data_IF_525433386695
#
_entry.id   IF_525433386695
#
_cell.length_a   1.000
_cell.length_b   1.000
_cell.length_c   1.000
_cell.angle_alpha   90.00
_cell.angle_beta   90.00
_cell.angle_gamma   90.00
#
_symmetry.space_group_name_H-M   'P 1'
#
loop_
_entity.id
_entity.type
_entity.pdbx_description
1 polymer ?
#
# COMPACT_ATOMS: atom_id res chain seq x y z
N UNK A 1 36.95 -35.34 3.23
CA UNK A 1 36.54 -35.61 4.54
C UNK A 1 36.08 -37.19 4.23
N UNK A 2 35.51 -37.87 5.15
CA UNK A 2 35.28 -38.89 4.98
C UNK A 2 33.47 -38.62 5.08
N UNK A 3 32.82 -39.41 4.25
CA UNK A 3 31.00 -39.12 4.38
C UNK A 3 30.40 -38.81 5.07
N UNK A 4 30.42 -40.18 6.45
CA UNK A 4 30.16 -39.49 7.72
C UNK A 4 30.70 -38.57 8.85
N UNK A 5 31.83 -38.35 8.32
CA UNK A 5 32.23 -37.06 8.69
C UNK A 5 31.74 -35.59 8.62
N UNK A 6 31.10 -35.63 7.38
CA UNK A 6 30.73 -34.37 6.75
C UNK A 6 29.09 -34.38 7.12
N UNK A 7 28.31 -35.33 6.72
CA UNK A 7 27.05 -35.41 7.69
C UNK A 7 27.20 -34.76 9.20
N UNK A 8 27.81 -35.41 9.73
CA UNK A 8 27.47 -35.10 11.33
C UNK A 8 28.55 -33.47 11.87
N UNK A 9 29.26 -32.69 10.51
CA UNK A 9 29.35 -31.37 10.56
C UNK A 9 28.50 -31.07 10.56
N UNK A 10 27.34 -31.04 8.95
CA UNK A 10 26.45 -30.52 8.41
C UNK A 10 24.99 -30.32 9.56
N UNK A 11 24.63 -31.45 10.23
CA UNK A 11 23.75 -31.42 11.35
C UNK A 11 24.75 -30.42 12.21
N UNK A 12 25.29 -30.46 12.60
CA UNK A 12 25.86 -29.41 14.14
C UNK A 12 26.15 -27.91 13.55
N UNK A 13 25.80 -27.77 11.68
CA UNK A 13 25.81 -26.42 11.30
C UNK A 13 24.32 -26.02 11.26
N UNK A 14 23.02 -27.51 10.72
CA UNK A 14 21.75 -27.39 10.68
C UNK A 14 21.45 -26.78 12.59
N UNK A 15 22.24 -27.61 13.23
CA UNK A 15 21.53 -26.92 14.29
C UNK A 15 21.88 -25.53 15.44
N UNK A 16 23.25 -24.59 14.68
CA UNK A 16 23.31 -23.85 15.16
C UNK A 16 22.58 -22.59 14.00
N UNK A 17 22.22 -23.11 13.02
CA UNK A 17 21.42 -22.00 12.07
C UNK A 17 19.94 -22.44 12.64
N UNK A 18 19.32 -23.43 13.21
CA UNK A 18 17.97 -23.00 14.31
C UNK A 18 17.82 -22.36 14.90
N UNK A 19 19.27 -21.70 15.38
CA UNK A 19 19.14 -20.82 16.39
C UNK A 19 19.33 -19.56 16.56
N UNK A 20 19.00 -19.16 14.66
CA UNK A 20 18.76 -17.94 14.25
C UNK A 20 17.31 -17.41 14.24
N UNK A 21 16.31 -18.19 14.72
CA UNK A 21 15.04 -18.68 14.82
C UNK A 21 14.59 -18.32 16.50
N UNK A 22 15.43 -17.90 17.02
CA UNK A 22 15.64 -17.77 18.70
C UNK A 22 14.75 -16.93 19.00
N UNK A 23 14.38 -16.38 20.31
CA UNK A 23 13.23 -15.16 20.79
C UNK A 23 14.65 -14.32 21.05
N UNK A 24 15.35 -14.31 21.45
CA UNK A 24 16.83 -13.55 21.63
C UNK A 24 17.66 -13.24 20.88
N UNK A 25 17.47 -11.77 20.64
CA UNK A 25 18.75 -11.02 19.52
C UNK A 25 20.39 -11.37 19.99
N UNK A 26 20.99 -12.02 21.08
CA UNK A 26 22.28 -12.28 21.94
C UNK A 26 22.40 -13.92 21.85
N UNK A 27 21.17 -14.59 20.91
CA UNK A 27 21.69 -15.96 21.09
C UNK A 27 21.70 -15.93 19.53
N UNK A 28 21.41 -15.11 18.74
CA UNK A 28 21.05 -15.15 17.11
C UNK A 28 22.17 -14.58 16.72
N UNK A 29 23.11 -13.45 17.56
CA UNK A 29 24.06 -13.59 17.43
C UNK A 29 25.59 -14.30 17.40
N UNK A 30 25.44 -14.79 18.93
CA UNK A 30 26.31 -15.87 19.55
C UNK A 30 25.88 -17.19 18.26
N UNK A 31 24.68 -17.73 17.69
CA UNK A 31 24.64 -18.65 16.87
C UNK A 31 25.51 -18.22 15.96
N UNK A 32 25.60 -17.15 15.14
CA UNK A 32 26.02 -16.61 13.42
C UNK A 32 27.16 -16.56 13.76
N UNK A 33 28.05 -16.36 14.98
CA UNK A 33 29.73 -16.45 15.57
C UNK A 33 30.24 -17.64 15.44
N UNK A 34 29.15 -18.35 16.26
CA UNK A 34 29.75 -19.90 15.82
C UNK A 34 29.11 -20.81 14.90
N UNK A 35 28.27 -20.08 14.13
CA UNK A 35 28.16 -20.92 12.73
C UNK A 35 29.55 -20.80 11.51
N UNK A 36 29.77 -18.83 12.14
CA UNK A 36 30.95 -18.57 10.82
C UNK A 36 32.15 -19.47 11.19
N UNK A 37 32.51 -19.33 12.80
CA UNK A 37 33.68 -20.01 12.97
C UNK A 37 34.00 -21.53 12.51
N UNK A 38 32.79 -22.18 13.07
CA UNK A 38 32.40 -23.29 12.62
C UNK A 38 33.22 -24.19 11.03
N UNK A 39 32.57 -22.96 10.41
CA UNK A 39 32.35 -23.11 8.87
C UNK A 39 33.60 -22.58 8.13
N UNK A 40 34.54 -21.93 9.10
CA UNK A 40 35.82 -21.49 8.60
C UNK A 40 36.79 -22.89 8.94
N UNK A 41 36.47 -23.36 10.24
CA UNK A 41 36.75 -24.58 10.54
C UNK A 41 36.87 -25.53 9.40
N UNK A 42 35.66 -26.10 9.13
CA UNK A 42 35.46 -27.18 8.25
C UNK A 42 35.53 -26.65 7.03
N UNK A 43 34.99 -26.09 6.37
CA UNK A 43 35.16 -25.63 5.02
C UNK A 43 35.79 -24.41 4.36
N UNK A 44 36.58 -23.71 5.15
CA UNK A 44 37.48 -22.64 5.41
C UNK A 44 36.78 -21.59 5.20
N UNK A 45 35.41 -21.17 4.67
CA UNK A 45 34.71 -19.79 4.77
C UNK A 45 33.14 -20.55 5.31
N UNK A 46 32.38 -19.18 5.42
CA UNK A 46 31.31 -19.43 5.90
C UNK A 46 30.33 -19.68 5.05
N UNK A 47 30.52 -18.82 3.56
CA UNK A 47 29.51 -19.45 2.24
C UNK A 47 29.61 -20.50 1.31
N UNK A 48 31.01 -21.37 1.98
CA UNK A 48 31.20 -22.23 1.36
C UNK A 48 30.32 -23.64 2.40
N UNK A 49 30.57 -23.75 3.77
CA UNK A 49 29.35 -24.15 4.55
C UNK A 49 28.15 -24.26 4.45
N UNK A 50 27.69 -22.63 4.01
CA UNK A 50 26.28 -22.97 3.35
C UNK A 50 25.88 -23.65 2.24
N UNK A 51 26.64 -23.43 1.18
CA UNK A 51 26.58 -24.14 -0.31
C UNK A 51 26.64 -25.57 0.30
N UNK A 52 27.56 -25.88 0.91
CA UNK A 52 27.12 -27.70 1.03
C UNK A 52 25.84 -28.25 1.81
N UNK A 53 25.64 -27.46 2.73
CA UNK A 53 24.37 -27.47 3.14
C UNK A 53 23.25 -27.45 2.44
N UNK A 54 23.16 -26.55 1.95
CA UNK A 54 22.12 -26.01 0.51
C UNK A 54 22.24 -27.28 -0.27
N UNK A 55 23.22 -27.90 -0.83
CA UNK A 55 23.17 -28.97 -1.49
C UNK A 55 22.90 -30.49 -1.12
N UNK A 56 22.94 -30.27 0.47
CA UNK A 56 22.55 -31.44 0.91
C UNK A 56 20.98 -31.22 0.77
N UNK A 57 20.39 -30.35 1.43
CA UNK A 57 18.52 -29.71 1.33
C UNK A 57 18.07 -29.81 0.20
N UNK A 58 18.92 -30.06 -0.89
CA UNK A 58 18.13 -30.00 -2.48
C UNK A 58 18.38 -31.68 -2.81
N UNK A 59 19.26 -32.58 -2.11
CA UNK A 59 19.28 -33.86 -2.22
C UNK A 59 18.24 -34.46 -1.21
N UNK A 60 18.00 -33.90 -0.25
CA UNK A 60 17.48 -35.04 1.09
C UNK A 60 15.68 -34.65 0.68
N UNK A 61 15.42 -33.61 -0.27
CA UNK A 61 14.15 -33.48 0.22
C UNK A 61 13.42 -33.61 -0.98
N UNK A 62 13.98 -33.98 -2.36
CA UNK A 62 13.60 -34.34 -3.71
C UNK A 62 13.26 -32.77 -4.57
N UNK A 63 12.90 -32.77 -5.59
CA UNK A 63 12.70 -31.59 -6.36
C UNK A 63 11.53 -30.63 -6.11
N UNK A 64 11.18 -30.13 -5.00
CA UNK A 64 10.24 -29.46 -4.13
C UNK A 64 10.87 -28.09 -4.01
N UNK A 65 9.55 -27.08 -4.92
CA UNK A 65 9.26 -25.77 -4.68
C UNK A 65 10.48 -25.46 -2.71
N UNK A 66 10.22 -25.92 -1.86
CA UNK A 66 10.86 -25.86 -0.30
C UNK A 66 12.13 -25.80 -0.29
N UNK A 67 12.67 -27.17 -1.03
CA UNK A 67 14.02 -27.21 -0.97
C UNK A 67 14.97 -26.27 -1.70
N UNK A 68 14.10 -25.71 -3.22
CA UNK A 68 14.80 -24.82 -3.56
C UNK A 68 14.63 -23.01 -2.71
N UNK A 69 13.67 -23.54 -1.97
CA UNK A 69 13.82 -21.45 -1.66
C UNK A 69 14.45 -21.76 -0.52
N UNK A 70 14.86 -22.87 0.34
CA UNK A 70 15.59 -22.99 1.45
C UNK A 70 17.16 -22.94 0.99
N UNK A 71 17.73 -23.78 -0.16
CA UNK A 71 18.62 -23.74 -1.11
C UNK A 71 18.78 -22.25 -0.88
N UNK A 72 18.06 -21.06 -1.69
CA UNK A 72 17.92 -19.60 -2.14
C UNK A 72 18.81 -18.87 -0.81
N UNK A 73 17.86 -19.40 0.06
CA UNK A 73 17.89 -18.46 1.41
C UNK A 73 19.23 -18.73 1.95
N UNK A 74 19.71 -19.99 2.01
CA UNK A 74 20.94 -20.18 2.57
C UNK A 74 22.32 -19.51 1.40
N UNK A 75 22.41 -18.96 0.06
CA UNK A 75 22.97 -18.94 -0.43
C UNK A 75 22.89 -17.11 -0.06
N UNK A 76 21.74 -16.79 -0.15
CA UNK A 76 21.57 -15.39 0.10
C UNK A 76 22.41 -14.93 1.98
N UNK A 77 21.83 -16.30 2.72
CA UNK A 77 22.84 -15.58 4.17
C UNK A 77 24.64 -15.90 3.56
N UNK A 78 24.95 -16.70 3.12
CA UNK A 78 26.48 -16.88 2.41
C UNK A 78 26.96 -15.84 1.74
N UNK A 79 26.07 -14.89 1.24
CA UNK A 79 26.25 -13.90 0.07
C UNK A 79 26.50 -12.58 1.11
N UNK A 80 25.69 -12.85 2.26
CA UNK A 80 24.71 -10.93 3.25
C UNK A 80 24.87 -12.36 4.38
N UNK A 81 26.01 -12.19 5.30
CA UNK A 81 25.92 -12.86 6.47
C UNK A 81 25.13 -11.87 7.48
N UNK A 82 24.12 -12.89 8.68
CA UNK A 82 22.71 -12.43 9.10
C UNK A 82 21.10 -11.80 8.26
N UNK A 83 21.64 -12.56 6.71
CA UNK A 83 20.35 -11.83 6.15
C UNK A 83 19.09 -13.03 6.96
N UNK A 84 19.44 -14.20 7.43
CA UNK A 84 17.84 -14.77 7.99
C UNK A 84 17.61 -14.13 9.22
N UNK A 85 19.21 -13.88 10.30
CA UNK A 85 18.47 -13.42 11.51
C UNK A 85 17.78 -11.82 11.12
N UNK A 86 18.42 -11.04 10.06
CA UNK A 86 17.38 -9.57 10.14
C UNK A 86 15.82 -10.02 9.50
N UNK A 87 15.94 -10.81 8.32
CA UNK A 87 14.60 -11.13 7.99
C UNK A 87 13.47 -11.85 9.47
N UNK A 88 14.12 -12.58 10.31
CA UNK A 88 13.84 -13.16 11.51
C UNK A 88 12.73 -12.09 12.35
N UNK A 89 13.75 -11.28 12.53
CA UNK A 89 13.72 -9.38 13.39
C UNK A 89 12.47 -8.80 12.92
N UNK A 90 12.39 -8.87 11.49
CA UNK A 90 11.69 -8.18 11.16
C UNK A 90 10.57 -8.44 10.86
N UNK A 91 10.30 -10.06 10.50
CA UNK A 91 9.18 -10.76 10.57
C UNK A 91 8.75 -11.06 12.38
N UNK A 92 9.07 -10.67 13.59
CA UNK A 92 8.63 -10.54 14.84
C UNK A 92 8.30 -9.06 14.19
N UNK A 93 9.12 -7.89 14.09
CA UNK A 93 8.65 -6.62 14.71
C UNK A 93 7.36 -6.26 14.07
N UNK A 94 7.12 -6.98 12.92
CA UNK A 94 5.71 -6.91 12.03
C UNK A 94 4.36 -7.38 12.95
N UNK A 95 4.95 -8.52 13.43
CA UNK A 95 3.89 -9.52 14.56
C UNK A 95 3.56 -8.57 15.69
N UNK A 96 5.06 -8.24 15.99
CA UNK A 96 4.36 -7.23 17.24
C UNK A 96 3.59 -6.41 16.74
N UNK A 97 4.24 -5.14 15.58
CA UNK A 97 3.34 -3.89 15.24
C UNK A 97 1.83 -4.63 15.37
N UNK A 98 1.37 -5.61 14.46
CA UNK A 98 -0.04 -6.15 13.97
C UNK A 98 -0.59 -6.65 15.34
N UNK A 99 0.15 -7.25 16.40
CA UNK A 99 -0.77 -7.10 17.82
C UNK A 99 -1.05 -5.86 18.63
N UNK A 100 -0.18 -4.96 17.93
CA UNK A 100 -0.30 -3.45 18.77
C UNK A 100 -1.84 -2.75 18.11
N UNK A 101 -1.22 -2.76 16.74
CA UNK A 101 -2.41 -2.31 15.83
C UNK A 101 -3.38 -3.27 16.49
N UNK A 102 -3.44 -4.42 16.01
CA UNK A 102 -4.78 -5.35 17.00
C UNK A 102 -5.30 -4.69 18.16
N UNK A 103 -4.53 -4.80 18.60
CA UNK A 103 -4.79 -4.27 20.28
C UNK A 103 -5.68 -2.84 20.57
N UNK A 104 -4.89 -1.91 19.96
CA UNK A 104 -5.53 -0.40 19.42
C UNK A 104 -7.14 -0.27 19.18
N UNK A 105 -7.09 -1.07 18.29
CA UNK A 105 -8.40 -1.26 17.11
C UNK A 105 -9.42 -2.22 18.39
N UNK A 106 -9.51 -2.83 18.60
CA UNK A 106 -10.50 -3.18 19.89
C UNK A 106 -10.52 -2.76 20.99
N UNK A 107 -9.25 -2.33 21.39
CA UNK A 107 -9.67 -0.92 23.00
C UNK A 107 -10.38 0.17 22.07
N UNK A 108 -10.31 0.80 20.93
CA UNK A 108 -11.28 1.59 20.14
C UNK A 108 -12.72 0.82 19.79
N UNK A 109 -12.84 -0.26 20.01
CA UNK A 109 -14.42 -0.65 19.39
C UNK A 109 -14.55 -1.29 21.01
N UNK A 110 -14.14 -1.36 21.54
CA UNK A 110 -14.59 -2.02 22.47
C UNK A 110 -14.16 -3.97 22.59
N UNK A 111 -14.75 -4.49 21.58
CA UNK A 111 -13.99 -5.69 21.46
C UNK A 111 -14.00 -6.32 19.77
N UNK A 112 -13.67 -7.63 20.01
CA UNK A 112 -13.21 -7.65 18.79
C UNK A 112 -14.54 -8.33 17.89
N UNK A 113 -16.08 -8.46 18.28
CA UNK A 113 -16.96 -8.56 17.67
C UNK A 113 -17.80 -7.54 17.30
N UNK A 114 -17.51 -6.44 18.15
CA UNK A 114 -17.88 -5.16 17.96
C UNK A 114 -17.44 -4.53 16.60
N UNK A 115 -15.83 -5.25 16.55
CA UNK A 115 -15.00 -4.61 15.06
C UNK A 115 -15.77 -5.48 14.18
N UNK A 116 -15.99 -6.50 13.74
CA UNK A 116 -17.05 -7.16 12.78
C UNK A 116 -17.77 -7.35 12.52
N UNK A 117 -18.50 -6.75 14.04
CA UNK A 117 -20.26 -6.00 13.63
C UNK A 117 -20.50 -4.80 12.33
N UNK A 118 -21.53 -4.82 11.44
CA UNK A 118 -21.90 -3.66 10.69
C UNK A 118 -21.67 -2.15 11.29
N UNK A 119 -20.79 -1.41 10.92
CA UNK A 119 -20.96 0.01 11.66
C UNK A 119 -22.47 0.70 11.31
N UNK A 120 -22.60 1.90 11.65
CA UNK A 120 -23.93 2.54 11.41
C UNK A 120 -23.76 2.88 10.39
N UNK A 121 -22.65 3.25 9.28
CA UNK A 121 -22.50 3.77 7.98
C UNK A 121 -22.99 2.55 6.79
N UNK A 122 -22.41 1.34 7.60
CA UNK A 122 -23.16 0.21 6.86
C UNK A 122 -24.36 -0.41 7.12
N UNK A 123 -24.50 -0.26 8.43
CA UNK A 123 -26.07 -0.34 8.40
C UNK A 123 -27.30 0.64 7.32
N UNK A 124 -26.59 1.50 6.97
CA UNK A 124 -27.76 2.36 6.02
C UNK A 124 -27.56 1.81 5.03
N UNK A 125 -26.99 0.88 4.32
CA UNK A 125 -26.62 0.40 3.05
C UNK A 125 -27.10 -1.03 2.78
N UNK A 126 -27.50 -1.74 4.16
CA UNK A 126 -27.89 -2.98 4.27
C UNK A 126 -29.55 -2.67 4.75
N UNK A 127 -30.11 -1.86 5.01
CA UNK A 127 -31.50 -1.68 5.56
C UNK A 127 -32.09 -1.03 3.96
N UNK A 128 -31.23 -0.55 3.20
CA UNK A 128 -31.64 -0.08 1.89
C UNK A 128 -31.52 -1.23 1.00
N UNK A 129 -31.27 -2.36 1.09
CA UNK A 129 -30.80 -3.40 0.34
C UNK A 129 -32.21 -4.51 0.59
N UNK A 130 -32.80 -4.32 1.88
CA UNK A 130 -33.32 -5.20 2.70
C UNK A 130 -34.50 -5.88 1.62
N UNK A 131 -35.28 -5.06 1.26
CA UNK A 131 -36.46 -5.41 0.22
C UNK A 131 -35.95 -5.26 -1.07
N UNK A 132 -34.50 -5.94 -1.86
CA UNK A 132 -34.31 -6.06 -3.26
C UNK A 132 -34.62 -7.74 -3.79
N UNK A 133 -35.01 -7.92 -4.38
CA UNK A 133 -35.16 -9.33 -4.63
C UNK A 133 -33.88 -9.50 -6.10
N UNK A 134 -33.38 -8.51 -6.91
CA UNK A 134 -32.35 -8.30 -7.87
C UNK A 134 -31.02 -7.51 -7.67
N UNK A 135 -29.79 -7.97 -8.01
CA UNK A 135 -28.33 -7.37 -8.23
C UNK A 135 -28.97 -5.84 -8.35
N UNK A 136 -29.28 -5.61 -9.87
CA UNK A 136 -29.73 -4.75 -10.32
C UNK A 136 -30.67 -3.70 -9.28
N UNK A 137 -31.92 -4.46 -8.79
CA UNK A 137 -32.44 -3.55 -7.50
C UNK A 137 -31.53 -3.29 -6.60
N UNK A 138 -30.46 -4.06 -6.12
CA UNK A 138 -29.24 -3.64 -4.79
C UNK A 138 -28.56 -2.43 -5.10
N UNK A 139 -28.11 -2.60 -6.12
CA UNK A 139 -27.15 -1.30 -7.22
C UNK A 139 -28.12 -0.20 -6.87
N UNK A 140 -29.11 -0.25 -7.77
CA UNK A 140 -29.94 0.98 -7.16
C UNK A 140 -29.97 1.63 -5.94
N UNK A 141 -30.98 0.82 -5.36
CA UNK A 141 -30.89 1.20 -3.87
C UNK A 141 -29.69 1.61 -3.05
N UNK A 142 -28.56 1.04 -3.17
CA UNK A 142 -27.23 1.43 -2.68
C UNK A 142 -26.89 2.67 -3.07
N UNK A 143 -27.43 3.15 -4.15
CA UNK A 143 -26.78 4.27 -5.18
C UNK A 143 -27.78 5.15 -4.78
N UNK A 144 -28.97 5.17 -4.14
CA UNK A 144 -29.90 5.99 -3.51
C UNK A 144 -29.97 6.17 -2.39
N UNK A 145 -29.39 5.43 -1.45
CA UNK A 145 -29.55 5.95 0.18
C UNK A 145 -28.31 6.48 0.69
N UNK A 146 -27.52 6.57 -0.12
CA UNK A 146 -26.56 7.77 0.17
C UNK A 146 -25.84 8.54 -0.83
N UNK A 147 -25.46 9.48 -1.00
CA UNK A 147 -25.02 10.40 -2.10
C UNK A 147 -23.65 9.78 -2.91
N UNK A 148 -23.41 9.04 -4.07
CA UNK A 148 -22.82 9.02 -4.80
C UNK A 148 -21.48 10.04 -5.08
N UNK A 149 -20.58 9.05 -5.06
CA UNK A 149 -19.34 10.54 -4.78
C UNK A 149 -19.41 11.31 -6.44
N UNK A 150 -18.86 12.71 -6.48
CA UNK A 150 -19.18 13.38 -7.49
C UNK A 150 -17.94 13.36 -8.11
N UNK A 151 -16.76 13.54 -7.33
CA UNK A 151 -15.26 13.68 -8.06
C UNK A 151 -14.76 12.11 -7.80
N UNK A 152 -13.63 12.51 -8.59
CA UNK A 152 -12.78 11.24 -8.12
C UNK A 152 -12.41 10.99 -6.88
N UNK A 153 -11.52 12.51 -6.57
CA UNK A 153 -11.33 12.22 -4.85
C UNK A 153 -12.16 12.51 -3.89
N UNK A 154 -13.17 12.19 -4.36
CA UNK A 154 -14.20 11.56 -3.02
C UNK A 154 -14.96 10.24 -3.66
N UNK A 155 -14.39 9.32 -4.63
CA UNK A 155 -14.45 8.69 -4.98
C UNK A 155 -13.22 7.56 -4.70
N UNK A 156 -12.36 8.24 -4.78
CA UNK A 156 -11.21 7.54 -4.13
C UNK A 156 -10.82 7.65 -2.39
N UNK A 157 -11.40 8.38 -1.50
CA UNK A 157 -11.48 8.41 -0.39
C UNK A 157 -12.86 7.60 0.38
N UNK A 158 -13.81 7.24 -0.56
CA UNK A 158 -14.63 6.64 -0.16
C UNK A 158 -14.05 4.86 0.12
N UNK A 159 -13.57 4.94 -1.06
CA UNK A 159 -12.91 3.27 -1.81
C UNK A 159 -12.04 3.12 -0.44
N UNK A 160 -11.13 4.17 -0.18
CA UNK A 160 -10.13 4.12 0.72
C UNK A 160 -10.67 3.60 2.11
N UNK A 161 -11.74 4.20 2.28
CA UNK A 161 -12.47 3.99 4.07
C UNK A 161 -12.65 2.59 4.05
N UNK A 162 -13.50 1.95 2.50
CA UNK A 162 -13.82 0.62 2.52
C UNK A 162 -13.20 -0.42 2.19
N UNK A 163 -11.58 -0.15 1.85
CA UNK A 163 -10.52 -1.17 2.03
C UNK A 163 -9.83 -1.18 3.41
N UNK A 164 -9.68 -0.09 4.08
CA UNK A 164 -9.29 0.21 5.33
C UNK A 164 -10.57 -0.54 6.54
N UNK A 165 -11.77 -0.40 6.35
CA UNK A 165 -12.87 -1.45 7.22
C UNK A 165 -12.37 -2.66 6.90
N UNK A 166 -12.29 -3.29 5.80
CA UNK A 166 -11.74 -5.03 5.82
C UNK A 166 -10.57 -5.04 6.27
N UNK A 167 -9.54 -4.14 6.18
CA UNK A 167 -7.93 -4.51 7.01
C UNK A 167 -8.25 -4.33 8.24
N UNK A 168 -9.31 -3.66 8.75
CA UNK A 168 -9.76 -3.41 10.09
C UNK A 168 -10.25 -5.35 10.56
N UNK A 169 -10.97 -5.41 9.79
CA UNK A 169 -11.85 -6.90 9.95
C UNK A 169 -10.76 -8.25 9.74
N UNK A 170 -9.91 -8.02 8.86
CA UNK A 170 -8.88 -8.99 8.72
C UNK A 170 -7.89 -8.80 9.65
N UNK A 171 -7.24 -7.92 10.81
CA UNK A 171 -6.51 -7.82 11.86
C UNK A 171 -6.99 -8.33 12.74
N UNK A 172 -8.68 -8.37 13.25
CA UNK A 172 -8.87 -9.11 14.59
C UNK A 172 -9.62 -9.96 13.91
N UNK A 173 -9.75 -10.70 12.81
CA UNK A 173 -10.37 -11.90 12.72
C UNK A 173 -9.21 -12.95 12.97
N UNK A 174 -10.04 -14.48 13.10
CA UNK A 174 -8.96 -15.40 13.36
C UNK A 174 -8.23 -15.48 12.07
N UNK A 175 -6.67 -16.07 12.17
CA UNK A 175 -6.35 -16.55 11.12
C UNK A 175 -6.53 -17.82 10.58
N UNK A 176 -7.44 -18.54 10.96
CA UNK A 176 -7.85 -19.97 10.89
C UNK A 176 -9.33 -20.15 10.11
N UNK A 177 -9.35 -18.90 9.99
CA UNK A 177 -11.25 -18.50 9.18
C UNK A 177 -11.30 -18.56 8.61
N UNK A 178 -11.99 -18.30 7.59
CA UNK A 178 -12.17 -17.46 6.11
C UNK A 178 -12.18 -16.15 6.56
N UNK A 179 -11.48 -15.38 5.37
CA UNK A 179 -10.83 -14.27 5.38
C UNK A 179 -12.86 -13.05 5.71
N UNK A 180 -12.71 -12.03 6.50
CA UNK A 180 -13.97 -11.35 6.77
C UNK A 180 -14.27 -10.81 5.11
N UNK A 181 -15.26 -10.74 5.12
CA UNK A 181 -16.01 -10.01 3.79
C UNK A 181 -17.26 -8.95 4.20
N UNK A 182 -17.21 -7.91 3.16
CA UNK A 182 -18.25 -6.62 3.53
C UNK A 182 -19.77 -7.32 3.17
N UNK A 183 -20.54 -7.26 3.89
CA UNK A 183 -21.91 -7.37 3.22
C UNK A 183 -21.94 -6.96 1.98
N UNK A 184 -23.23 -7.76 1.52
CA UNK A 184 -23.08 -7.54 0.09
C UNK A 184 -23.92 -6.58 -0.49
N UNK A 185 -24.66 -5.65 -0.08
CA UNK A 185 -24.66 -4.03 -0.51
C UNK A 185 -23.73 -3.43 -0.22
N UNK A 186 -22.82 -3.21 1.34
CA UNK A 186 -21.39 -2.47 0.50
C UNK A 186 -20.39 -3.18 0.61
N UNK A 187 -20.25 -4.37 0.27
CA UNK A 187 -19.32 -4.71 -1.74
C UNK A 187 -19.71 -4.43 -2.53
N UNK A 188 -21.43 -4.16 -2.48
CA UNK A 188 -21.98 -3.29 -3.84
C UNK A 188 -21.44 -2.13 -3.77
N UNK A 189 -21.98 -1.40 -2.99
CA UNK A 189 -21.96 0.13 -2.65
C UNK A 189 -19.99 0.13 -3.07
N UNK A 190 -18.93 -0.18 -2.35
CA UNK A 190 -17.75 -0.34 -2.39
C UNK A 190 -16.87 -0.82 -4.48
N UNK A 191 -18.38 -1.59 -5.12
CA UNK A 191 -17.70 -1.94 -6.35
C UNK A 191 -18.07 -0.44 -7.06
N UNK A 192 -19.05 0.36 -6.54
CA UNK A 192 -19.84 1.45 -7.49
C UNK A 192 -18.90 2.40 -7.44
N UNK A 193 -18.23 2.79 -5.95
CA UNK A 193 -17.68 3.47 -6.36
C UNK A 193 -16.09 3.43 -6.57
N UNK A 194 -15.23 2.14 -6.61
CA UNK A 194 -14.40 1.73 -7.16
C UNK A 194 -14.70 2.19 -8.41
N UNK A 195 -15.23 2.07 -9.30
CA UNK A 195 -15.74 1.91 -10.50
C UNK A 195 -15.65 3.60 -10.95
N UNK A 196 -16.41 4.45 -10.18
CA UNK A 196 -16.24 5.76 -10.00
C UNK A 196 -14.50 6.00 -9.92
N UNK A 197 -13.91 5.71 -9.06
CA UNK A 197 -12.28 6.48 -8.73
C UNK A 197 -11.63 5.35 -10.28
N UNK A 198 -12.12 4.03 -10.68
CA UNK A 198 -11.18 3.78 -12.08
C UNK A 198 -11.23 4.27 -12.92
N UNK A 199 -12.80 4.68 -13.68
CA UNK A 199 -12.85 4.94 -14.92
C UNK A 199 -14.23 5.85 -15.17
N UNK A 200 -15.06 5.63 -14.10
CA UNK A 200 -16.70 6.33 -14.49
C UNK A 200 -16.50 7.57 -14.18
N UNK A 201 -15.90 8.49 -13.01
CA UNK A 201 -16.13 9.96 -13.05
C UNK A 201 -15.38 10.46 -14.38
N UNK A 202 -15.11 11.43 -14.43
CA UNK A 202 -13.66 12.96 -15.09
C UNK A 202 -13.06 12.94 -13.88
N UNK A 203 -11.81 13.38 -14.57
CA UNK A 203 -11.18 13.88 -13.65
C UNK A 203 -10.68 15.29 -14.27
N UNK A 204 -11.68 15.91 -13.57
CA UNK A 204 -12.12 17.38 -13.66
C UNK A 204 -10.93 18.48 -13.14
N UNK A 205 -10.42 17.91 -12.24
CA UNK A 205 -9.20 18.56 -11.58
C UNK A 205 -7.71 17.94 -11.82
N UNK A 206 -6.97 18.65 -11.09
CA UNK A 206 -5.29 18.19 -10.92
C UNK A 206 -5.34 17.35 -9.77
N UNK A 207 -6.31 17.58 -8.31
CA UNK A 207 -6.34 16.51 -7.57
C UNK A 207 -7.04 14.92 -8.60
N UNK A 208 -8.17 15.70 -9.08
CA UNK A 208 -8.66 13.92 -9.79
C UNK A 208 -7.77 13.54 -10.35
N UNK A 209 -7.21 13.85 -11.15
CA UNK A 209 -6.26 13.42 -12.36
C UNK A 209 -4.98 12.58 -11.24
N UNK A 210 -4.51 13.08 -10.01
CA UNK A 210 -3.37 12.30 -8.99
C UNK A 210 -4.30 11.32 -8.87
N UNK A 211 -5.16 11.82 -7.93
CA UNK A 211 -5.96 10.26 -7.60
C UNK A 211 -6.31 9.27 -8.68
N UNK A 212 -6.85 9.39 -10.02
CA UNK A 212 -6.81 8.63 -11.00
C UNK A 212 -5.41 7.90 -11.18
N UNK A 213 -4.37 8.88 -11.19
CA UNK A 213 -3.25 8.54 -11.69
C UNK A 213 -2.27 7.07 -10.50
N UNK A 214 -2.79 7.46 -8.89
CA UNK A 214 -2.45 6.71 -7.81
C UNK A 214 -3.02 5.59 -8.34
N UNK A 215 -4.27 5.27 -8.69
CA UNK A 215 -5.09 3.89 -8.52
C UNK A 215 -4.36 2.71 -9.58
N UNK A 216 -4.13 3.71 -10.26
CA UNK A 216 -3.42 2.57 -11.49
C UNK A 216 -1.91 2.31 -11.37
N UNK A 217 -1.11 3.18 -10.79
CA UNK A 217 0.28 2.94 -10.14
C UNK A 217 0.44 1.86 -9.48
N UNK A 218 -0.79 2.01 -8.30
CA UNK A 218 -0.54 0.61 -7.59
C UNK A 218 -0.90 -0.71 -7.95
N UNK A 219 -1.73 -0.94 -8.56
CA UNK A 219 -2.98 -2.03 -9.26
C UNK A 219 -2.30 -2.39 -10.39
N UNK A 220 -1.45 -1.80 -11.52
CA UNK A 220 -0.86 -2.01 -12.25
C UNK A 220 -2.02 -2.41 -13.61
N UNK A 221 -1.62 -1.90 -14.84
CA UNK A 221 -2.37 -1.79 -15.97
C UNK A 221 -1.91 -2.66 -17.13
N UNK A 222 -1.89 -4.03 -16.39
CA UNK A 222 -1.56 -4.91 -17.63
C UNK A 222 -1.97 -5.28 -18.77
N UNK A 223 -3.22 -4.54 -18.96
CA UNK A 223 -4.07 -4.95 -20.42
C UNK A 223 -3.90 -3.61 -20.72
N UNK A 224 -3.49 -2.79 -20.43
CA UNK A 224 -3.13 -0.96 -21.17
C UNK A 224 -4.26 -0.03 -21.17
N UNK A 225 -5.36 -0.55 -20.41
CA UNK A 225 -6.77 0.13 -19.92
C UNK A 225 -6.67 1.01 -19.33
N UNK A 226 -5.35 1.16 -18.01
CA UNK A 226 -5.20 2.27 -17.19
C UNK A 226 -5.02 3.41 -18.06
N UNK A 227 -3.91 3.04 -19.12
CA UNK A 227 -3.86 4.10 -19.91
C UNK A 227 -3.84 5.29 -21.06
N UNK A 228 -5.10 4.17 -21.55
CA UNK A 228 -6.54 5.30 -22.15
C UNK A 228 -7.00 6.05 -21.08
N UNK A 229 -7.46 6.08 -20.15
CA UNK A 229 -8.05 6.29 -19.55
C UNK A 229 -7.24 7.69 -18.70
N UNK A 230 -5.97 7.07 -18.38
CA UNK A 230 -5.31 8.44 -18.12
C UNK A 230 -4.79 9.51 -19.18
N UNK A 231 -5.06 8.95 -20.71
CA UNK A 231 -4.84 9.83 -21.48
C UNK A 231 -6.10 10.61 -21.78
N UNK A 232 -6.91 9.79 -21.93
CA UNK A 232 -8.27 10.75 -21.45
C UNK A 232 -8.20 11.85 -20.83
N UNK A 233 -8.82 11.53 -19.29
CA UNK A 233 -8.40 12.24 -18.82
C UNK A 233 -7.57 13.55 -18.71
N UNK A 234 -6.41 13.01 -19.10
CA UNK A 234 -5.28 14.17 -19.51
C UNK A 234 -6.02 15.30 -20.44
N UNK A 235 -6.47 14.68 -21.32
CA UNK A 235 -6.58 15.71 -22.17
C UNK A 235 -7.88 16.73 -21.58
N UNK A 236 -8.42 16.01 -21.25
CA UNK A 236 -9.72 16.98 -20.69
C UNK A 236 -9.08 17.87 -19.12
N UNK A 237 -7.95 17.57 -18.45
CA UNK A 237 -7.83 18.55 -17.63
C UNK A 237 -6.85 19.33 -18.71
N UNK A 238 -5.68 19.23 -19.86
CA UNK A 238 -5.06 19.92 -20.39
C UNK A 238 -6.17 21.06 -21.50
N UNK A 239 -7.05 21.10 -21.35
CA UNK A 239 -8.60 21.55 -22.19
C UNK A 239 -8.80 22.28 -21.12
N UNK A 240 -9.09 22.06 -20.25
CA UNK A 240 -9.10 22.91 -18.83
C UNK A 240 -8.18 24.10 -18.69
N UNK A 241 -7.19 23.39 -18.23
CA UNK A 241 -5.91 24.25 -18.39
C UNK A 241 -5.88 25.50 -19.62
N UNK A 242 -5.90 24.91 -20.81
CA UNK A 242 -5.93 25.95 -22.00
C UNK A 242 -7.07 26.43 -22.35
N UNK A 243 -7.91 26.11 -21.90
CA UNK A 243 -9.44 26.83 -21.67
C UNK A 243 -9.18 28.13 -20.60
N UNK A 244 -8.11 28.78 -19.93
CA UNK A 244 -8.05 29.60 -19.42
C UNK A 244 -7.90 30.32 -20.54
N UNK A 245 -9.27 31.34 -20.67
CA UNK A 245 -9.32 32.35 -21.94
C UNK A 245 -7.69 32.87 -22.68
N UNK A 246 -7.86 32.44 -24.11
CA UNK A 246 -6.76 33.16 -24.87
C UNK A 246 -7.11 34.40 -24.71
N UNK A 247 -6.57 35.74 -23.90
CA UNK A 247 -6.66 36.88 -23.50
C UNK A 247 -6.32 37.27 -22.57
N UNK A 248 -6.44 36.75 -21.63
CA UNK A 248 -5.84 37.96 -20.40
C UNK A 248 -4.59 37.16 -20.15
N UNK A 249 -3.80 38.21 -20.36
CA UNK A 249 -2.26 38.41 -19.77
C UNK A 249 -2.18 38.37 -18.34
N UNK A 250 -1.30 37.39 -18.01
CA UNK A 250 -1.32 37.15 -16.64
C UNK A 250 -0.58 38.28 -15.70
N UNK A 251 -0.60 39.81 -16.28
CA UNK A 251 -0.90 41.23 -15.85
C UNK A 251 -2.65 41.20 -15.37
N UNK A 252 -3.52 41.03 -16.32
CA UNK A 252 -4.62 40.66 -16.19
C UNK A 252 -5.11 40.53 -14.93
N UNK A 253 -4.77 39.10 -14.66
CA UNK A 253 -5.23 38.16 -13.45
C UNK A 253 -4.81 38.51 -12.04
N UNK A 254 -3.37 38.96 -12.36
CA UNK A 254 -2.99 40.00 -11.06
C UNK A 254 -3.68 40.82 -10.72
N UNK A 255 -4.66 41.95 -11.49
CA UNK A 255 -5.08 42.57 -11.16
C UNK A 255 -6.52 42.13 -10.71
N UNK A 256 -7.37 40.93 -11.54
CA UNK A 256 -8.69 40.44 -11.34
C UNK A 256 -8.28 40.19 -9.63
N UNK A 257 -7.15 39.21 -9.47
CA UNK A 257 -7.16 38.93 -8.23
C UNK A 257 -6.95 39.59 -6.91
N UNK A 258 -6.18 40.82 -7.26
CA UNK A 258 -5.84 41.85 -6.53
C UNK A 258 -7.54 42.81 -5.50
N UNK A 259 -7.94 42.92 -6.90
CA UNK A 259 -9.20 43.70 -6.72
C UNK A 259 -10.23 42.68 -5.97
N UNK A 260 -10.32 41.47 -6.27
CA UNK A 260 -11.26 40.30 -5.75
C UNK A 260 -10.85 40.19 -4.11
N UNK A 261 -9.42 40.22 -3.97
CA UNK A 261 -8.83 40.33 -1.71
C UNK A 261 -7.96 40.96 -2.20
N UNK A 262 -8.41 41.98 -2.08
CA UNK A 262 -7.83 43.54 -1.27
C UNK A 262 -6.73 43.24 -0.42
N UNK A 263 -7.15 42.10 0.88
CA UNK A 263 -5.98 42.08 1.77
C UNK A 263 -5.04 40.83 1.55
N UNK A 264 -5.08 40.32 0.09
CA UNK A 264 -3.89 38.95 0.03
C UNK A 264 -2.31 40.05 -0.52
N UNK A 265 -1.58 39.20 -0.08
CA UNK A 265 -0.28 39.59 0.26
C UNK A 265 0.12 39.28 -1.68
N UNK A 266 1.05 39.98 -2.16
CA UNK A 266 1.56 40.04 -3.75
C UNK A 266 2.36 38.65 -3.90
N UNK A 267 3.32 37.84 -2.25
CA UNK A 267 3.46 36.59 -2.42
C UNK A 267 2.33 35.51 -2.34
N UNK A 268 1.27 35.43 -1.87
CA UNK A 268 -0.20 34.72 -1.80
C UNK A 268 -0.51 34.94 -3.81
N UNK A 269 -0.86 36.00 -4.29
CA UNK A 269 -1.21 36.21 -5.47
C UNK A 269 -0.04 35.46 -6.42
N UNK A 270 1.33 35.61 -6.23
CA UNK A 270 2.03 34.90 -6.95
C UNK A 270 2.35 33.20 -7.00
N UNK A 271 2.15 32.70 -5.94
CA UNK A 271 1.53 31.53 -5.53
C UNK A 271 0.56 30.51 -6.40
N UNK A 272 -0.75 31.59 -6.19
CA UNK A 272 -1.83 31.54 -7.29
C UNK A 272 -1.72 31.03 -8.71
N UNK A 273 -0.81 32.32 -8.93
CA UNK A 273 -0.68 32.56 -10.33
C UNK A 273 0.78 31.30 -10.90
N UNK A 274 0.78 31.06 -10.02
CA UNK A 274 2.69 30.25 -10.18
C UNK A 274 3.69 31.39 -10.83
N UNK A 275 3.50 32.18 -10.46
CA UNK A 275 5.11 33.66 -10.84
C UNK A 275 5.32 33.71 -9.32
N UNK A 276 6.64 34.96 -9.89
CA UNK A 276 7.41 35.35 -8.41
C UNK A 276 6.21 36.53 -8.00
N UNK A 277 7.14 36.52 -6.62
CA UNK A 277 6.49 37.82 -5.99
C UNK A 277 7.11 39.29 -6.59
N UNK A 278 8.26 39.37 -7.39
CA UNK A 278 8.68 40.04 -8.07
C UNK A 278 7.98 40.35 -9.64
N UNK A 279 7.22 39.36 -9.94
CA UNK A 279 6.94 39.29 -11.28
C UNK A 279 5.13 40.23 -10.79
N UNK A 280 4.52 39.73 -9.98
CA UNK A 280 3.48 40.51 -9.34
C UNK A 280 3.65 42.02 -9.36
N UNK A 281 4.55 42.55 -8.55
CA UNK A 281 4.80 44.03 -8.23
C UNK A 281 4.70 44.62 -9.49
N UNK A 282 5.79 43.46 -10.46
CA UNK A 282 6.05 44.45 -12.09
C UNK A 282 4.33 44.98 -12.76
N UNK A 283 3.88 43.46 -12.67
CA UNK A 283 2.65 43.63 -13.54
C UNK A 283 1.35 44.91 -12.71
N UNK A 284 1.75 45.11 -11.57
CA UNK A 284 0.82 45.91 -10.82
C UNK A 284 1.32 47.50 -10.47
N UNK A 285 2.44 47.44 -10.92
CA UNK A 285 2.93 48.87 -11.16
C UNK A 285 3.05 49.28 -12.27
N UNK A 286 3.22 48.72 -13.42
CA UNK A 286 2.65 49.16 -14.71
C UNK A 286 0.98 49.61 -15.40
N UNK A 287 0.60 49.93 -13.93
CA UNK A 287 -0.77 50.66 -14.44
C UNK A 287 -0.83 51.88 -13.30
N UNK A 288 -0.32 52.55 -12.97
CA UNK A 288 0.23 53.35 -11.66
C UNK A 288 0.86 54.33 -12.12
N UNK A 289 0.93 54.84 -13.64
CA UNK A 289 1.09 55.77 -14.17
C UNK A 289 -0.24 56.29 -15.43
#
# INVERSE_FOLDING_TARGET
>A
MSQGREDKALDRLEGMLALYDSETEAEQDEALDRARAFCDLEWGSYPAGLEVLARRWATRNGDGAEAAMQALRLHEEGAKPGAIIRAARLRRLRELTRTDERAALIASFGSVEAVLRPTAFESVFIAAAESCDSPSGMEAAVAACHPMPSTVEAARSESLRWGARLRQMELVSDPDALPPVLPPPCATRYRLVEAAWRKDLPAATIADYSARLEYWAERGGEDLSGYAILARDFEVLAKGLSARAPGQSTKDRAKSLRQANPDWSLARIGKELGISRQAVHKHLKTLGN
#
